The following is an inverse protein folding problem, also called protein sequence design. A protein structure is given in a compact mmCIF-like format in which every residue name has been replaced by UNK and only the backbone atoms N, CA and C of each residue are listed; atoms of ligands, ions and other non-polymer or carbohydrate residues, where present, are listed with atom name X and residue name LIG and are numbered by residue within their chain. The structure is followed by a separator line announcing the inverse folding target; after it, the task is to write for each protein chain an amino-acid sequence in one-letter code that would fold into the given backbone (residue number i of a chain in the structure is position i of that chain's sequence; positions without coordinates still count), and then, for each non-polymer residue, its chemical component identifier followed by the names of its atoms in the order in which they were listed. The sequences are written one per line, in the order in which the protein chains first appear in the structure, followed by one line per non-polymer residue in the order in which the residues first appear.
data_IF_544737504941
#
_entry.id   IF_544737504941
#
_cell.length_a   1.000
_cell.length_b   1.000
_cell.length_c   1.000
_cell.angle_alpha   90.00
_cell.angle_beta   90.00
_cell.angle_gamma   90.00
#
_symmetry.space_group_name_H-M   'P 1'
#
loop_
_entity.id
_entity.type
_entity.pdbx_description
1 polymer ?
#
# COMPACT_ATOMS: atom_id res chain seq x y z
N UNK A 1 7.97 9.47 36.55
CA UNK A 1 9.26 9.64 36.16
C UNK A 1 8.22 9.97 34.84
N UNK A 2 7.93 11.24 33.82
CA UNK A 2 7.26 11.85 32.96
C UNK A 2 8.77 11.63 32.13
N UNK A 3 9.21 11.20 30.83
CA UNK A 3 10.17 11.26 29.78
C UNK A 3 9.67 11.99 28.90
N UNK A 4 9.92 13.31 29.44
CA UNK A 4 9.97 14.90 28.38
C UNK A 4 10.84 14.30 26.95
N UNK A 5 9.91 14.28 26.10
CA UNK A 5 10.32 13.87 24.43
C UNK A 5 10.96 15.07 24.18
N UNK A 6 12.32 15.20 24.23
CA UNK A 6 12.53 16.83 23.32
C UNK A 6 12.37 16.31 21.84
N UNK A 7 11.92 17.99 21.38
CA UNK A 7 11.20 17.91 20.08
C UNK A 7 12.47 17.75 19.11
N UNK A 8 12.73 16.79 17.94
CA UNK A 8 13.42 16.49 17.28
C UNK A 8 13.64 17.60 16.80
N UNK A 9 15.05 18.03 16.71
CA UNK A 9 15.97 19.35 15.86
C UNK A 9 15.80 18.92 14.35
N UNK A 10 15.02 20.01 13.96
CA UNK A 10 14.94 19.82 12.43
C UNK A 10 15.88 19.15 11.74
N UNK A 11 16.34 18.24 11.51
CA UNK A 11 17.13 17.52 11.10
C UNK A 11 17.67 17.92 9.36
N UNK A 12 18.66 18.36 9.22
CA UNK A 12 19.59 19.31 8.29
C UNK A 12 18.96 18.40 6.67
N UNK A 13 18.08 18.86 5.74
CA UNK A 13 17.61 18.24 4.84
C UNK A 13 19.09 17.47 3.57
N UNK A 14 18.63 16.19 3.53
CA UNK A 14 19.98 15.61 2.88
C UNK A 14 19.73 16.33 1.40
N UNK A 15 20.76 16.19 0.64
CA UNK A 15 20.12 16.85 -0.81
C UNK A 15 19.54 15.83 -1.94
N UNK A 16 19.00 16.10 -2.63
CA UNK A 16 18.66 14.87 -3.48
C UNK A 16 18.77 15.70 -5.13
N UNK A 17 19.02 15.08 -5.88
CA UNK A 17 18.51 15.60 -7.24
C UNK A 17 17.63 14.72 -8.58
N UNK A 18 16.56 15.40 -8.94
CA UNK A 18 15.40 15.13 -9.75
C UNK A 18 15.77 15.37 -11.55
N UNK A 19 15.61 14.02 -11.72
CA UNK A 19 16.26 13.78 -13.49
C UNK A 19 14.52 13.48 -13.88
N UNK A 20 14.29 14.06 -14.96
CA UNK A 20 12.71 14.21 -15.85
C UNK A 20 13.69 13.61 -17.13
N UNK A 21 13.05 12.42 -17.22
CA UNK A 21 13.06 11.55 -18.61
C UNK A 21 12.25 11.93 -19.67
N UNK A 22 12.29 11.44 -20.70
CA UNK A 22 10.90 11.45 -21.48
C UNK A 22 9.44 10.58 -20.88
N UNK A 23 9.58 9.82 -19.98
CA UNK A 23 8.41 8.72 -19.91
C UNK A 23 8.76 8.47 -18.10
N UNK A 24 10.08 9.32 -17.74
CA UNK A 24 10.22 8.50 -16.52
C UNK A 24 10.45 10.00 -15.08
N UNK A 25 10.28 10.08 -14.49
CA UNK A 25 10.88 10.97 -13.11
C UNK A 25 11.68 10.09 -12.17
N UNK A 26 12.74 10.31 -11.87
CA UNK A 26 14.03 9.62 -11.31
C UNK A 26 14.73 10.76 -10.27
N UNK A 27 14.67 10.13 -8.56
CA UNK A 27 14.75 10.89 -7.17
C UNK A 27 15.57 10.20 -6.90
N UNK A 28 17.35 10.93 -6.94
CA UNK A 28 18.08 10.27 -6.48
C UNK A 28 19.26 11.47 -5.45
N UNK A 29 19.28 10.52 -4.38
CA UNK A 29 20.12 10.72 -2.93
C UNK A 29 21.38 10.11 -2.74
N UNK A 30 22.22 10.44 -1.72
CA UNK A 30 23.37 9.84 -1.08
C UNK A 30 22.73 8.46 -1.21
N UNK A 31 22.07 7.61 -0.47
CA UNK A 31 21.59 6.17 -0.38
C UNK A 31 20.88 5.81 -0.95
N UNK A 32 20.11 6.37 -2.20
CA UNK A 32 18.60 6.06 -2.61
C UNK A 32 18.43 6.56 -4.00
N UNK A 33 17.81 5.86 -4.85
CA UNK A 33 17.68 6.01 -6.26
C UNK A 33 15.95 5.48 -6.87
N UNK A 34 15.37 6.86 -6.88
CA UNK A 34 13.51 5.98 -7.09
C UNK A 34 13.96 6.56 -8.16
N UNK A 35 12.80 6.14 -9.12
CA UNK A 35 12.03 6.00 -10.26
C UNK A 35 10.56 5.55 -10.30
N UNK A 36 9.76 6.57 -10.98
CA UNK A 36 8.28 6.44 -11.51
C UNK A 36 8.39 6.72 -12.96
N UNK A 37 6.87 6.23 -13.72
CA UNK A 37 6.62 5.72 -14.95
C UNK A 37 5.62 6.90 -15.00
N UNK A 38 5.61 7.31 -16.32
CA UNK A 38 4.20 7.86 -16.68
C UNK A 38 3.72 6.57 -17.83
N UNK A 39 4.34 5.65 -18.29
CA UNK A 39 3.56 4.49 -19.21
C UNK A 39 2.74 3.50 -18.48
N UNK A 40 3.58 3.20 -17.07
CA UNK A 40 3.72 2.28 -16.06
C UNK A 40 2.51 2.28 -15.08
N UNK A 41 2.38 4.03 -15.41
CA UNK A 41 1.41 4.85 -13.74
C UNK A 41 1.94 4.67 -12.44
N UNK A 42 2.81 4.43 -11.95
CA UNK A 42 3.62 4.40 -10.69
C UNK A 42 4.85 4.34 -9.84
N UNK A 43 5.40 4.11 -9.33
CA UNK A 43 6.80 3.81 -8.67
C UNK A 43 7.31 2.46 -9.38
N UNK A 44 8.35 2.20 -10.33
CA UNK A 44 8.71 1.14 -10.49
C UNK A 44 10.03 1.01 -10.18
N UNK A 45 10.52 1.48 -9.29
CA UNK A 45 12.17 1.48 -8.67
C UNK A 45 11.99 2.32 -7.31
N UNK A 46 12.45 1.62 -6.30
CA UNK A 46 12.83 1.90 -5.30
C UNK A 46 14.22 1.26 -4.50
N UNK A 47 15.41 1.95 -4.93
CA UNK A 47 16.49 0.88 -4.78
C UNK A 47 17.23 1.67 -3.28
N UNK A 48 17.58 1.44 -2.61
CA UNK A 48 18.00 1.96 -1.13
C UNK A 48 19.75 1.12 -0.50
N UNK A 49 20.44 1.98 -0.40
CA UNK A 49 21.81 1.65 -0.58
C UNK A 49 22.04 -0.03 -1.34
N UNK A 50 22.05 0.68 -3.06
CA UNK A 50 21.89 -0.80 -3.85
C UNK A 50 21.15 -1.46 -3.96
N UNK A 51 20.23 -1.69 -3.07
CA UNK A 51 19.08 -3.02 -2.90
C UNK A 51 17.68 -2.35 -3.36
N UNK A 52 16.88 -3.20 -4.81
CA UNK A 52 15.98 -2.72 -4.94
C UNK A 52 15.13 -3.78 -3.50
N UNK A 53 14.07 -2.35 -3.28
CA UNK A 53 13.15 -2.83 -2.17
C UNK A 53 11.56 -3.04 -2.71
N UNK A 54 11.20 -2.66 -3.74
CA UNK A 54 9.96 -3.26 -4.33
C UNK A 54 9.60 -4.30 -5.64
N UNK A 55 9.21 -5.06 -5.99
CA UNK A 55 9.09 -6.10 -7.13
C UNK A 55 8.44 -5.40 -8.03
N UNK A 56 7.29 -5.09 -7.59
CA UNK A 56 6.37 -3.88 -8.52
C UNK A 56 5.73 -3.05 -8.00
N UNK A 57 4.89 -2.46 -8.71
CA UNK A 57 4.36 -0.76 -8.22
C UNK A 57 3.11 -1.14 -7.42
N UNK A 58 3.69 0.12 -6.69
CA UNK A 58 2.64 -0.23 -5.35
C UNK A 58 1.27 -0.05 -6.02
N UNK A 59 -0.30 -0.72 -5.88
CA UNK A 59 -0.80 -0.42 -6.31
C UNK A 59 -2.56 0.29 -5.63
N UNK A 60 -3.11 1.09 -5.66
CA UNK A 60 -4.48 1.28 -4.98
C UNK A 60 -5.17 -0.27 -4.84
N UNK A 61 -5.14 -0.51 -3.45
CA UNK A 61 -5.88 -1.91 -3.49
C UNK A 61 -7.55 -1.40 -2.71
N UNK A 62 -8.57 -2.14 -3.02
CA UNK A 62 -10.07 -1.73 -2.59
C UNK A 62 -10.93 -2.87 -2.88
N UNK A 63 -9.88 -4.34 -2.42
CA UNK A 63 -10.65 -5.59 -2.53
C UNK A 63 -9.63 -6.40 -1.42
N UNK A 64 -9.99 -7.48 -0.83
CA UNK A 64 -9.94 -8.43 0.19
C UNK A 64 -10.39 -9.76 -0.57
N UNK A 65 -9.46 -10.78 -0.15
CA UNK A 65 -9.98 -12.14 -0.05
C UNK A 65 -11.17 -12.20 0.77
N UNK A 66 -12.79 -12.59 -0.17
CA UNK A 66 -13.99 -13.07 0.64
C UNK A 66 -13.78 -14.11 1.56
N UNK A 67 -14.28 -13.83 2.93
CA UNK A 67 -14.65 -14.57 4.18
C UNK A 67 -15.81 -15.28 3.68
N UNK A 68 -15.91 -16.74 4.42
CA UNK A 68 -17.13 -17.07 4.47
C UNK A 68 -18.20 -16.67 4.54
N UNK A 69 -18.13 -15.57 5.37
CA UNK A 69 -19.27 -14.27 6.08
C UNK A 69 -19.44 -13.14 4.78
N UNK A 70 -18.57 -12.84 3.92
CA UNK A 70 -18.73 -12.04 2.63
C UNK A 70 -19.59 -12.60 1.96
N UNK A 71 -19.09 -13.95 1.70
CA UNK A 71 -19.79 -14.88 0.67
C UNK A 71 -20.84 -15.45 0.99
N UNK A 72 -21.62 -15.42 1.97
CA UNK A 72 -22.77 -15.53 2.76
C UNK A 72 -23.69 -14.81 2.59
N UNK A 73 -22.86 -13.23 2.60
CA UNK A 73 -23.81 -11.65 2.30
C UNK A 73 -23.83 -11.40 0.87
N UNK A 74 -23.03 -12.32 0.06
CA UNK A 74 -22.78 -11.98 -1.33
C UNK A 74 -22.42 -10.99 -1.72
N UNK A 75 -21.07 -10.63 -1.12
CA UNK A 75 -20.21 -9.58 -1.43
C UNK A 75 -19.85 -9.22 -2.89
N UNK A 76 -19.73 -10.68 -3.78
CA UNK A 76 -18.61 -10.47 -4.54
C UNK A 76 -20.16 -9.85 -5.74
N UNK A 77 -20.88 -10.38 -5.62
CA UNK A 77 -21.97 -9.60 -6.27
C UNK A 77 -22.69 -8.09 -6.07
N UNK A 78 -22.91 -7.72 -4.49
CA UNK A 78 -23.24 -6.49 -4.61
C UNK A 78 -21.55 -5.38 -4.69
N UNK A 79 -20.61 -6.04 -4.51
CA UNK A 79 -19.41 -5.11 -4.08
C UNK A 79 -18.34 -5.38 -5.49
N UNK A 80 -18.29 -6.20 -6.16
CA UNK A 80 -17.45 -6.93 -7.00
C UNK A 80 -16.50 -5.30 -8.03
N UNK A 81 -17.06 -4.64 -8.54
CA UNK A 81 -17.18 -3.48 -9.12
C UNK A 81 -15.59 -3.07 -8.35
N UNK A 82 -15.11 -2.94 -6.81
CA UNK A 82 -14.54 -2.78 -6.44
C UNK A 82 -12.79 -3.67 -6.52
N UNK A 83 -13.16 -4.97 -6.86
CA UNK A 83 -12.32 -6.11 -7.00
C UNK A 83 -11.87 -5.61 -8.45
N UNK A 84 -12.86 -4.98 -9.32
CA UNK A 84 -12.25 -4.45 -11.06
C UNK A 84 -11.65 -3.24 -10.59
N UNK A 85 -11.95 -2.41 -9.71
CA UNK A 85 -10.97 -1.23 -9.29
C UNK A 85 -9.54 -1.17 -8.86
N UNK A 86 -9.55 -2.38 -8.31
CA UNK A 86 -8.01 -3.13 -7.71
C UNK A 86 -7.54 -3.53 -8.92
N UNK A 87 -7.94 -3.99 -9.37
CA UNK A 87 -7.42 -5.12 -10.94
C UNK A 87 -6.97 -4.25 -11.90
N UNK A 88 -7.71 -3.28 -12.32
CA UNK A 88 -8.04 -2.57 -13.75
C UNK A 88 -8.39 -0.72 -13.34
N UNK A 89 -7.33 -0.27 -12.46
CA UNK A 89 -7.37 1.13 -12.21
C UNK A 89 -6.13 1.92 -13.19
N UNK A 90 -6.42 2.39 -14.47
CA UNK A 90 -5.64 3.09 -15.27
C UNK A 90 -5.55 4.54 -15.05
N UNK A 91 -4.05 4.65 -14.89
CA UNK A 91 -3.11 5.96 -14.93
C UNK A 91 -3.96 7.22 -15.33
N UNK A 92 -4.19 8.23 -15.28
CA UNK A 92 -5.09 9.62 -16.26
C UNK A 92 -3.84 10.41 -15.93
N UNK A 93 -3.71 11.12 -17.28
CA UNK A 93 -2.92 12.22 -17.46
C UNK A 93 -3.76 13.83 -16.67
N UNK A 94 -2.72 14.40 -15.68
CA UNK A 94 -3.23 15.25 -14.92
C UNK A 94 -1.95 16.20 -15.03
N UNK A 95 -1.18 16.19 -15.54
CA UNK A 95 -0.15 17.17 -15.90
C UNK A 95 -0.18 18.33 -17.19
N UNK A 96 0.98 18.52 -17.18
CA UNK A 96 1.28 19.28 -18.71
C UNK A 96 1.11 18.64 -19.45
N UNK A 97 0.49 19.18 -21.14
CA UNK A 97 0.67 18.66 -22.06
C UNK A 97 1.79 18.51 -22.63
N UNK A 98 1.76 17.84 -23.50
CA UNK A 98 3.51 17.30 -23.78
C UNK A 98 3.11 16.50 -25.25
N UNK A 99 3.59 16.82 -26.04
CA UNK A 99 3.59 15.98 -27.76
C UNK A 99 3.81 14.58 -27.19
N UNK A 100 2.74 14.41 -28.16
CA UNK A 100 2.54 12.45 -28.34
C UNK A 100 3.41 12.24 -29.91
N UNK A 101 3.82 10.76 -29.51
CA UNK A 101 4.96 10.27 -30.87
C UNK A 101 3.95 9.90 -31.70
N UNK A 102 2.46 9.69 -31.72
CA UNK A 102 1.81 10.08 -32.81
C UNK A 102 1.27 11.03 -32.94
N UNK A 103 1.47 12.39 -32.87
CA UNK A 103 0.79 13.40 -33.23
C UNK A 103 -0.05 13.91 -32.37
N UNK A 104 -0.26 15.14 -31.99
CA UNK A 104 -1.30 15.95 -30.99
C UNK A 104 -0.46 15.77 -29.53
N UNK A 105 -1.16 16.23 -28.73
CA UNK A 105 -0.71 16.71 -27.39
C UNK A 105 -1.60 16.01 -26.44
N UNK A 106 -0.83 15.24 -25.38
CA UNK A 106 -1.34 14.07 -24.37
C UNK A 106 -1.00 15.06 -22.78
N UNK A 107 -1.66 14.25 -21.69
CA UNK A 107 -1.75 15.03 -20.49
C UNK A 107 -0.44 14.36 -19.89
N UNK A 108 0.17 14.75 -19.41
CA UNK A 108 1.57 14.16 -18.67
C UNK A 108 0.66 13.24 -17.61
N UNK A 109 1.23 12.19 -17.40
CA UNK A 109 0.83 11.47 -15.94
C UNK A 109 2.03 10.91 -15.28
N UNK A 110 2.59 11.16 -14.16
CA UNK A 110 2.20 11.92 -13.06
C UNK A 110 2.84 13.58 -13.41
N UNK A 111 2.27 14.33 -12.27
CA UNK A 111 2.55 15.72 -11.65
C UNK A 111 3.45 15.03 -10.86
N UNK A 112 4.65 16.66 -10.98
CA UNK A 112 5.80 16.43 -9.92
C UNK A 112 6.11 17.66 -9.81
N UNK A 113 5.96 17.92 -7.99
CA UNK A 113 6.37 19.05 -7.85
C UNK A 113 7.95 18.70 -7.18
N UNK A 114 9.09 19.93 -7.38
CA UNK A 114 10.09 20.39 -6.30
C UNK A 114 10.04 20.69 -5.64
N UNK A 115 10.24 20.52 -3.84
CA UNK A 115 9.76 21.59 -3.02
C UNK A 115 11.46 21.57 -1.89
N UNK A 116 11.14 22.03 -1.33
CA UNK A 116 12.57 22.85 -0.70
C UNK A 116 13.41 21.23 -0.32
N UNK A 117 12.85 20.12 0.13
CA UNK A 117 13.55 18.90 1.11
C UNK A 117 12.56 17.58 0.78
N UNK A 118 11.48 17.47 -0.24
CA UNK A 118 10.85 16.74 -0.86
C UNK A 118 10.70 17.00 -2.59
N UNK A 119 10.30 15.61 -2.88
CA UNK A 119 9.87 15.99 -4.38
C UNK A 119 7.95 15.06 -4.42
N UNK A 120 7.28 16.03 -4.64
CA UNK A 120 5.85 15.15 -4.61
C UNK A 120 5.43 14.94 -5.85
N UNK A 121 5.41 13.64 -6.16
CA UNK A 121 4.68 13.06 -7.31
C UNK A 121 3.40 12.64 -7.02
N UNK A 122 2.55 12.73 -8.13
CA UNK A 122 1.09 12.51 -7.69
C UNK A 122 0.44 11.85 -8.92
N UNK A 123 -0.24 10.90 -8.80
CA UNK A 123 -1.10 9.73 -9.94
C UNK A 123 -2.64 9.75 -9.66
N UNK A 124 -3.17 10.26 -10.96
CA UNK A 124 -4.70 9.83 -10.68
C UNK A 124 -4.85 8.58 -11.30
N UNK A 125 -5.62 7.90 -10.77
CA UNK A 125 -6.58 6.65 -11.26
C UNK A 125 -8.05 6.64 -11.83
N UNK A 126 -8.18 6.13 -12.78
CA UNK A 126 -9.33 5.82 -12.99
C UNK A 126 -9.99 4.73 -12.64
N UNK A 127 -10.75 4.73 -11.68
CA UNK A 127 -11.20 2.99 -11.45
C UNK A 127 -12.87 2.45 -12.04
N UNK A 128 -12.34 1.10 -12.26
CA UNK A 128 -13.26 0.84 -13.29
C UNK A 128 -14.48 0.56 -12.69
N UNK A 129 -15.27 1.55 -11.98
CA UNK A 129 -16.56 1.64 -11.61
C UNK A 129 -18.00 2.39 -12.17
N UNK A 130 -18.94 1.80 -11.66
CA UNK A 130 -20.37 2.67 -12.52
C UNK A 130 -21.09 2.56 -11.01
N UNK A 131 -21.17 4.11 -11.01
CA UNK A 131 -20.65 5.54 -11.37
C UNK A 131 -19.43 5.42 -11.34
N UNK A 132 -18.55 6.52 -12.43
CA UNK A 132 -17.16 6.48 -12.06
C UNK A 132 -17.20 6.79 -11.17
N UNK A 133 -15.67 6.40 -10.81
CA UNK A 133 -14.93 6.77 -10.01
C UNK A 133 -13.60 7.41 -10.00
N UNK A 134 -12.39 8.01 -9.32
CA UNK A 134 -11.17 8.08 -9.01
C UNK A 134 -10.75 8.47 -7.68
N UNK A 135 -9.45 8.05 -7.67
CA UNK A 135 -8.05 7.69 -6.49
C UNK A 135 -7.21 8.59 -7.00
N UNK A 136 -6.40 9.57 -5.67
CA UNK A 136 -5.08 9.39 -6.05
C UNK A 136 -3.83 9.24 -5.56
N UNK A 137 -3.09 8.45 -5.81
CA UNK A 137 -1.83 7.99 -5.50
C UNK A 137 -0.81 9.09 -5.42
N UNK A 138 -0.39 9.58 -4.56
CA UNK A 138 0.66 10.63 -4.01
C UNK A 138 1.91 10.07 -3.09
N UNK A 139 3.30 10.29 -3.94
CA UNK A 139 4.75 9.76 -3.17
C UNK A 139 5.35 11.18 -2.76
N UNK A 140 5.60 11.23 -1.35
CA UNK A 140 6.56 12.30 -1.58
C UNK A 140 8.00 12.08 -1.28
N UNK A 141 9.26 12.23 -1.42
CA UNK A 141 10.18 11.56 -1.57
C UNK A 141 10.94 12.20 -0.86
N UNK A 142 11.85 12.21 0.60
CA UNK A 142 12.63 12.99 1.07
C UNK A 142 14.26 12.65 1.05
N UNK A 143 15.14 14.07 1.08
CA UNK A 143 16.42 13.98 0.39
C UNK A 143 17.13 12.60 1.27
N UNK A 144 16.68 12.45 2.73
CA UNK A 144 16.94 11.03 3.44
C UNK A 144 16.36 9.19 3.12
N UNK A 145 15.66 9.93 1.84
CA UNK A 145 15.05 8.42 0.81
C UNK A 145 14.08 7.76 1.56
N UNK A 146 13.16 8.51 2.46
CA UNK A 146 11.47 7.82 2.89
C UNK A 146 10.56 8.45 1.66
N UNK A 147 9.86 7.46 1.61
CA UNK A 147 8.89 7.97 0.82
C UNK A 147 7.59 8.24 2.00
N UNK A 148 6.78 9.13 2.17
CA UNK A 148 5.14 9.15 2.43
C UNK A 148 4.45 8.67 1.49
N UNK A 149 3.62 7.95 1.42
CA UNK A 149 2.88 7.31 0.62
C UNK A 149 1.05 7.80 1.12
N UNK A 150 0.70 8.94 0.18
CA UNK A 150 -1.03 8.96 0.75
C UNK A 150 -1.76 9.07 -0.85
N UNK A 151 -2.87 7.74 -0.14
CA UNK A 151 -3.93 7.21 -0.99
C UNK A 151 -5.08 8.42 -0.63
N UNK A 152 -5.79 8.95 -1.83
CA UNK A 152 -7.40 9.71 -1.34
C UNK A 152 -8.43 9.38 -1.87
N UNK A 153 -9.79 9.42 -1.77
CA UNK A 153 -10.62 8.78 -2.44
C UNK A 153 -11.48 9.56 -2.18
N UNK A 154 -12.05 10.29 -3.07
CA UNK A 154 -13.57 11.05 -2.99
C UNK A 154 -14.61 9.81 -2.63
N UNK A 155 -15.56 10.08 -1.97
CA UNK A 155 -16.87 8.60 -2.23
C UNK A 155 -17.90 9.19 -3.28
N UNK A 156 -18.01 8.40 -4.23
CA UNK A 156 -19.01 9.00 -5.32
C UNK A 156 -20.31 7.66 -5.12
N UNK A 157 -21.41 8.99 -4.55
CA UNK A 157 -22.75 8.18 -4.46
C UNK A 157 -23.51 7.34 -5.38
N UNK A 158 -24.27 6.18 -5.16
CA UNK A 158 -24.17 5.02 -5.74
C UNK A 158 -23.66 4.29 -5.54
N UNK A 159 -22.31 3.89 -5.24
CA UNK A 159 -21.51 2.52 -5.09
C UNK A 159 -21.41 2.13 -3.91
N UNK A 160 -21.33 0.88 -3.56
CA UNK A 160 -21.63 0.44 -2.65
C UNK A 160 -20.47 0.44 -1.75
N UNK A 161 -20.54 0.46 -0.48
CA UNK A 161 -19.44 -0.02 0.59
C UNK A 161 -18.11 -0.84 0.29
N UNK A 162 -16.82 0.41 0.18
CA UNK A 162 -15.30 0.03 -0.40
C UNK A 162 -14.97 -1.36 0.48
N UNK A 163 -14.84 -2.72 0.10
CA UNK A 163 -14.03 -3.77 1.51
C UNK A 163 -13.02 -3.06 1.42
N UNK A 164 -12.04 -2.68 1.47
CA UNK A 164 -10.88 -2.78 1.32
C UNK A 164 -10.66 -0.98 0.93
N UNK A 165 -9.59 -0.66 1.71
CA UNK A 165 -8.82 0.89 1.68
C UNK A 165 -7.50 1.04 1.69
N UNK A 166 -6.55 0.99 0.82
CA UNK A 166 -5.09 0.84 0.96
C UNK A 166 -3.87 0.77 -0.27
N UNK A 167 -3.05 0.25 0.12
CA UNK A 167 -2.27 0.08 -1.16
C UNK A 167 -1.47 -0.75 -0.44
N UNK A 168 -1.18 -1.76 -2.20
CA UNK A 168 -0.88 -3.03 -2.05
C UNK A 168 0.30 -3.15 -2.46
N UNK A 169 1.80 -3.09 -1.64
CA UNK A 169 2.87 -3.77 -1.78
C UNK A 169 3.38 -4.99 -2.42
N UNK A 170 4.32 -5.12 -3.03
CA UNK A 170 4.90 -6.84 -3.52
C UNK A 170 6.39 -6.37 -3.46
N UNK A 171 7.45 -7.17 -2.62
CA UNK A 171 8.25 -7.15 -2.06
C UNK A 171 8.99 -8.53 -2.45
N UNK A 172 10.70 -8.83 -2.40
CA UNK A 172 10.94 -9.68 -2.43
C UNK A 172 10.51 -10.95 -1.26
N UNK A 173 10.67 -11.93 -1.80
CA UNK A 173 10.56 -13.43 -0.10
C UNK A 173 12.00 -13.42 0.58
N UNK A 174 13.09 -13.11 0.17
CA UNK A 174 13.90 -12.48 0.93
C UNK A 174 13.47 -11.91 2.12
N UNK A 175 12.93 -11.39 2.32
CA UNK A 175 12.01 -10.18 3.32
C UNK A 175 10.75 -11.13 4.14
N UNK A 176 11.17 -12.24 4.42
CA UNK A 176 10.50 -13.13 5.44
C UNK A 176 10.04 -13.18 6.87
N UNK A 177 10.72 -12.10 7.35
CA UNK A 177 10.28 -12.03 8.81
C UNK A 177 9.66 -10.30 9.24
N UNK A 178 8.41 -10.78 9.48
CA UNK A 178 7.93 -8.99 9.82
C UNK A 178 7.95 -9.03 11.44
N UNK A 179 8.09 -7.79 12.15
CA UNK A 179 7.86 -6.98 13.24
C UNK A 179 6.86 -6.32 13.26
N UNK A 180 6.07 -5.94 14.46
CA UNK A 180 5.32 -4.76 14.23
C UNK A 180 5.30 -4.37 15.89
N UNK A 181 5.38 -3.07 16.28
CA UNK A 181 4.44 -2.43 17.25
C UNK A 181 2.56 -2.37 16.79
N UNK A 182 1.85 -2.96 17.63
CA UNK A 182 0.24 -2.99 17.34
C UNK A 182 -0.65 -4.27 18.15
N UNK A 183 -1.25 -4.56 17.79
CA UNK A 183 -2.20 -5.64 18.47
C UNK A 183 -1.80 -6.92 18.03
N UNK A 184 -1.38 -7.47 18.83
CA UNK A 184 -0.63 -9.41 18.45
C UNK A 184 -1.16 -10.56 19.99
N UNK A 185 -0.44 -10.83 19.87
CA UNK A 185 0.43 -11.52 18.53
C UNK A 185 -0.31 -12.52 17.72
N UNK A 186 -1.89 -12.75 17.94
CA UNK A 186 -2.13 -13.40 16.49
C UNK A 186 -3.07 -11.85 15.87
N UNK A 187 -3.35 -12.22 14.74
CA UNK A 187 -4.47 -11.82 13.63
C UNK A 187 -5.42 -10.75 14.15
N UNK A 188 -5.72 -9.82 14.23
CA UNK A 188 -6.68 -8.96 14.56
C UNK A 188 -7.32 -8.62 13.49
N UNK A 189 -8.77 -8.22 13.74
CA UNK A 189 -9.76 -7.72 12.69
C UNK A 189 -10.88 -6.63 13.78
N UNK A 190 -12.01 -5.63 13.07
CA UNK A 190 -12.29 -4.47 13.81
C UNK A 190 -12.96 -5.37 14.92
N UNK A 191 -13.62 -6.85 14.06
CA UNK A 191 -14.88 -7.50 15.33
C UNK A 191 -13.76 -8.40 16.15
N UNK A 192 -12.87 -8.69 16.01
CA UNK A 192 -12.00 -9.50 16.91
C UNK A 192 -10.77 -9.23 17.35
N UNK A 193 -10.47 -8.15 17.68
CA UNK A 193 -9.79 -8.00 19.29
C UNK A 193 -9.48 -7.61 20.38
N UNK A 194 -10.13 -8.33 20.78
CA UNK A 194 -10.82 -8.60 22.38
C UNK A 194 -9.48 -9.29 23.22
N UNK A 195 -8.96 -10.02 22.39
CA UNK A 195 -7.80 -10.95 22.88
C UNK A 195 -6.75 -10.26 23.16
N UNK A 196 -6.85 -9.39 22.01
CA UNK A 196 -5.23 -8.59 21.93
C UNK A 196 -4.52 -7.75 22.87
N UNK A 197 -3.29 -7.56 22.71
CA UNK A 197 -2.76 -6.41 23.73
C UNK A 197 -2.07 -6.14 22.39
N UNK A 198 -1.66 -4.39 23.10
CA UNK A 198 -0.72 -3.65 22.58
C UNK A 198 0.63 -4.38 22.60
N UNK A 199 1.64 -4.32 21.72
CA UNK A 199 2.89 -4.66 22.02
C UNK A 199 3.90 -4.90 20.59
N UNK A 200 4.92 -5.66 20.85
CA UNK A 200 5.99 -5.62 19.48
C UNK A 200 6.17 -7.17 19.68
N UNK A 201 5.50 -7.72 18.40
CA UNK A 201 5.80 -8.95 18.16
C UNK A 201 6.03 -9.31 16.80
N UNK A 202 6.94 -10.21 16.45
CA UNK A 202 7.64 -10.78 15.37
C UNK A 202 6.92 -12.12 14.69
N UNK A 203 6.62 -12.31 13.80
CA UNK A 203 6.92 -13.58 13.26
C UNK A 203 7.74 -13.76 12.08
N UNK A 204 7.86 -15.55 11.41
CA UNK A 204 7.68 -15.37 9.66
C UNK A 204 6.25 -14.60 8.73
N UNK A 205 6.23 -14.40 7.54
CA UNK A 205 5.58 -13.79 6.74
C UNK A 205 4.56 -15.26 6.58
N UNK A 206 5.57 -16.06 6.21
CA UNK A 206 4.46 -17.49 6.18
C UNK A 206 3.44 -17.56 7.42
N UNK A 207 4.07 -17.09 8.61
CA UNK A 207 3.17 -17.80 9.52
C UNK A 207 2.03 -16.90 9.93
N UNK A 208 1.33 -16.01 9.02
CA UNK A 208 0.45 -14.93 9.30
C UNK A 208 -0.35 -15.90 8.25
N UNK A 209 -0.68 -17.12 7.47
CA UNK A 209 -1.67 -17.39 7.17
C UNK A 209 -2.23 -18.19 7.84
N UNK A 210 -3.48 -17.99 7.95
CA UNK A 210 -4.53 -18.91 8.84
C UNK A 210 -4.82 -19.84 8.08
N UNK A 211 -5.05 -21.35 8.73
CA UNK A 211 -5.27 -22.46 8.02
C UNK A 211 -6.70 -22.44 7.77
N UNK A 212 -7.47 -21.44 7.16
CA UNK A 212 -8.85 -22.32 6.97
C UNK A 212 -9.16 -22.95 5.61
N UNK A 213 -9.96 -24.12 5.42
CA UNK A 213 -10.33 -24.53 4.81
C UNK A 213 -10.20 -24.25 3.27
N UNK A 214 -10.97 -23.52 2.92
CA UNK A 214 -10.94 -22.07 1.26
C UNK A 214 -9.78 -21.20 2.12
N UNK A 215 -9.18 -20.29 1.25
CA UNK A 215 -8.24 -19.31 1.11
C UNK A 215 -9.26 -18.23 1.59
N UNK A 216 -8.65 -17.26 2.42
CA UNK A 216 -10.07 -15.99 2.80
C UNK A 216 -8.54 -14.83 3.46
N UNK A 217 -9.28 -14.30 3.73
CA UNK A 217 -8.48 -12.98 4.34
C UNK A 217 -8.24 -13.19 5.51
N UNK A 218 -7.05 -12.91 5.96
CA UNK A 218 -6.14 -13.65 7.23
C UNK A 218 -5.12 -12.86 7.34
N UNK A 219 -4.19 -12.86 8.89
CA UNK A 219 -3.21 -12.44 9.17
C UNK A 219 -2.93 -11.08 9.16
N UNK A 220 -4.12 -9.81 9.62
CA UNK A 220 -4.25 -8.68 9.89
C UNK A 220 -3.71 -8.37 10.85
N UNK A 221 -2.99 -7.18 11.38
CA UNK A 221 -3.32 -6.61 12.40
C UNK A 221 -3.18 -5.19 12.82
N UNK A 222 -4.05 -5.02 13.83
CA UNK A 222 -4.57 -3.41 13.78
C UNK A 222 -4.08 -2.62 14.97
N UNK A 223 -4.11 -1.54 14.95
CA UNK A 223 -3.69 -0.64 15.46
C UNK A 223 -1.88 -0.71 15.47
N UNK A 224 -1.28 -0.94 14.33
CA UNK A 224 -0.20 -0.78 13.93
C UNK A 224 0.23 0.59 14.02
N UNK A 225 1.44 0.88 14.66
CA UNK A 225 2.00 2.17 14.44
C UNK A 225 3.56 2.16 13.93
N UNK A 226 3.96 0.83 13.69
CA UNK A 226 4.65 0.66 12.95
C UNK A 226 4.88 -0.81 12.49
N UNK A 227 5.24 -1.74 11.01
CA UNK A 227 5.52 -2.71 11.03
C UNK A 227 6.85 -2.84 10.39
N UNK A 228 7.86 -3.45 10.15
CA UNK A 228 9.22 -3.58 9.53
C UNK A 228 8.80 -5.33 8.79
N UNK A 229 9.18 -5.00 7.46
CA UNK A 229 9.93 -6.50 6.75
C UNK A 229 10.68 -6.61 6.92
N UNK A 230 11.38 -7.75 6.70
CA UNK A 230 13.46 -7.63 6.78
C UNK A 230 13.81 -8.93 6.19
N UNK A 231 15.06 -9.25 5.86
CA UNK A 231 15.60 -10.32 5.19
C UNK A 231 16.57 -10.96 7.01
N UNK A 232 17.40 -11.89 6.10
CA UNK A 232 18.26 -12.42 7.48
C UNK A 232 19.27 -11.44 8.39
N UNK A 233 19.23 -10.43 7.34
CA UNK A 233 20.60 -9.27 7.95
C UNK A 233 19.66 -8.04 8.37
N UNK A 234 18.36 -8.58 8.54
CA UNK A 234 17.58 -7.01 8.91
C UNK A 234 17.09 -5.60 8.40
N UNK A 235 17.66 -5.85 7.03
CA UNK A 235 17.60 -5.20 5.68
C UNK A 235 16.44 -5.37 5.35
N UNK A 236 15.40 -4.60 4.89
CA UNK A 236 14.33 -4.08 4.17
C UNK A 236 13.22 -2.61 4.18
N UNK A 237 12.13 -2.81 4.57
CA UNK A 237 11.00 -1.94 4.72
C UNK A 237 10.59 -1.37 6.44
N UNK A 238 10.30 -0.27 6.51
CA UNK A 238 10.10 0.42 7.71
C UNK A 238 8.84 0.86 7.18
N UNK A 239 7.63 0.75 7.58
CA UNK A 239 6.02 1.04 7.49
C UNK A 239 6.09 1.96 8.71
N UNK A 240 5.78 3.18 9.17
CA UNK A 240 4.69 3.60 10.00
C UNK A 240 3.69 4.70 9.66
N UNK A 241 3.14 4.57 10.24
CA UNK A 241 1.87 5.04 10.38
C UNK A 241 1.74 6.62 11.08
N UNK A 242 0.87 7.48 11.13
CA UNK A 242 0.70 8.77 11.27
C UNK A 242 0.43 8.75 13.03
N UNK A 243 1.09 9.46 13.58
CA UNK A 243 1.24 8.99 15.32
C UNK A 243 -0.57 9.29 15.95
N UNK A 244 -1.03 10.04 15.14
CA UNK A 244 -2.72 10.30 15.76
C UNK A 244 -2.98 9.15 15.01
N UNK A 245 -2.83 8.40 13.90
CA UNK A 245 -3.64 7.15 13.70
C UNK A 245 -2.81 6.02 12.79
N UNK A 246 -3.06 5.46 13.63
CA UNK A 246 -2.32 3.46 13.60
C UNK A 246 -3.32 2.84 12.45
N UNK A 247 -2.52 2.48 11.73
CA UNK A 247 -2.49 1.55 10.26
C UNK A 247 -2.92 0.35 10.74
N UNK A 248 -4.27 -0.20 9.93
CA UNK A 248 -3.92 -2.13 9.97
C UNK A 248 -3.20 -2.30 9.12
N UNK A 249 -2.08 -3.31 8.79
CA UNK A 249 -1.28 -3.63 8.37
C UNK A 249 -1.29 -5.60 8.57
N UNK A 250 -1.42 -5.97 7.31
CA UNK A 250 -0.55 -7.30 6.57
C UNK A 250 -0.02 -7.79 5.78
N UNK A 251 0.66 -8.87 6.11
CA UNK A 251 2.04 -9.19 5.34
C UNK A 251 1.96 -10.65 4.89
N UNK A 252 1.50 -11.21 3.80
CA UNK A 252 1.16 -12.38 3.51
C UNK A 252 1.61 -13.01 2.15
N UNK A 253 1.84 -14.06 2.36
CA UNK A 253 3.00 -14.74 0.74
C UNK A 253 1.86 -14.92 -0.16
N UNK A 254 1.01 -14.52 -1.02
CA UNK A 254 0.02 -14.53 -1.56
C UNK A 254 -1.35 -13.14 -1.50
N UNK A 255 -1.09 -12.62 -2.76
CA UNK A 255 -2.54 -11.35 -3.07
C UNK A 255 -4.05 -12.17 -2.50
N UNK A 256 -4.61 -11.10 -2.56
CA UNK A 256 -6.14 -11.27 -2.39
C UNK A 256 -6.85 -11.82 -3.96
N UNK A 257 -6.57 -11.63 -4.88
CA UNK A 257 -6.98 -12.50 -5.66
C UNK A 257 -6.52 -13.91 -5.77
N UNK A 258 -5.31 -13.89 -5.40
CA UNK A 258 -4.86 -15.46 -5.36
C UNK A 258 -5.49 -15.98 -4.30
N UNK A 259 -5.61 -15.58 -3.01
CA UNK A 259 -6.44 -16.77 -2.26
C UNK A 259 -7.77 -16.90 -2.73
N UNK A 260 -8.89 -15.61 -3.44
CA UNK A 260 -10.01 -15.84 -3.35
C UNK A 260 -10.66 -16.72 -4.62
N UNK A 261 -8.75 -17.02 -5.84
CA UNK A 261 -8.96 -17.72 -7.14
C UNK A 261 -8.61 -19.49 -6.51
N UNK A 262 -8.60 -19.68 -5.23
CA UNK A 262 -7.86 -20.95 -4.57
C UNK A 262 -9.13 -21.02 -3.86
N UNK A 263 -9.84 -22.70 -4.36
CA UNK A 263 -10.81 -23.38 -2.93
C UNK A 263 -10.16 -23.98 -2.30
N UNK A 264 -8.59 -24.34 -2.52
CA UNK A 264 -8.31 -25.11 -1.13
C UNK A 264 -6.97 -24.86 -1.31
N UNK A 265 -6.08 -24.83 0.29
CA UNK A 265 -4.69 -24.07 0.16
C UNK A 265 -3.72 -24.72 -0.76
N UNK A 266 -3.79 -25.78 -1.65
CA UNK A 266 -2.94 -26.69 -2.11
C UNK A 266 -2.92 -26.12 -3.68
N UNK A 267 -4.04 -25.21 -3.81
CA UNK A 267 -4.62 -24.37 -5.51
C UNK A 267 -3.78 -22.98 -5.23
N UNK A 268 -3.11 -22.73 -4.06
CA UNK A 268 -2.43 -21.75 -4.01
C UNK A 268 -0.80 -21.89 -4.54
N UNK A 269 -0.33 -20.77 -5.39
CA UNK A 269 0.42 -20.40 -6.27
C UNK A 269 1.87 -20.96 -5.59
N UNK A 270 2.37 -22.12 -5.85
CA UNK A 270 3.66 -22.69 -5.32
C UNK A 270 4.89 -21.32 -5.44
N UNK A 271 5.52 -21.05 -4.56
CA UNK A 271 6.43 -19.84 -4.49
C UNK A 271 7.60 -20.22 -5.79
N UNK A 272 7.20 -20.57 -6.79
CA UNK A 272 8.31 -20.50 -7.52
C UNK A 272 9.37 -18.64 -7.97
N UNK A 273 8.34 -17.80 -7.51
CA UNK A 273 8.84 -16.48 -6.93
C UNK A 273 8.34 -15.79 -6.24
N UNK A 274 9.12 -15.55 -5.30
CA UNK A 274 8.97 -15.55 -3.99
C UNK A 274 8.14 -13.99 -3.52
N UNK A 275 7.06 -13.49 -3.47
CA UNK A 275 6.59 -12.19 -3.30
C UNK A 275 5.72 -12.10 -2.30
N UNK A 276 6.01 -10.71 -1.27
CA UNK A 276 5.27 -10.74 -0.12
C UNK A 276 4.43 -10.17 -0.58
N UNK A 277 3.54 -10.13 -0.39
CA UNK A 277 2.00 -9.16 -0.67
C UNK A 277 1.79 -7.97 1.26
N UNK A 278 2.02 -6.92 1.35
CA UNK A 278 2.30 -5.93 2.34
C UNK A 278 0.75 -5.23 1.98
N UNK A 279 0.01 -5.03 3.00
CA UNK A 279 -1.28 -4.00 3.36
C UNK A 279 -0.93 -3.50 4.30
N UNK A 280 -1.01 -1.70 3.63
CA UNK A 280 -1.43 -1.12 4.66
C UNK A 280 -2.38 -0.07 4.57
N UNK A 281 -3.69 -0.46 5.09
CA UNK A 281 -4.75 0.05 4.91
C UNK A 281 -4.84 0.58 6.49
N UNK A 282 -6.30 1.34 6.74
CA UNK A 282 -7.17 1.34 8.03
C UNK A 282 -8.21 0.75 8.24
N UNK A 283 -8.95 -0.32 7.26
CA UNK A 283 -10.45 -0.66 7.40
C UNK A 283 -10.31 -2.02 6.69
N UNK A 284 -10.92 -3.07 7.79
CA UNK A 284 -11.01 -4.35 7.68
C UNK A 284 -12.38 -4.28 7.66
N UNK A 285 -13.21 -5.07 7.56
CA UNK A 285 -14.76 -5.91 7.63
C UNK A 285 -15.75 -4.67 8.22
N UNK A 286 -15.81 -4.13 9.02
CA UNK A 286 -17.07 -3.10 9.94
C UNK A 286 -16.94 -1.63 9.40
N UNK A 287 -16.87 -1.42 8.54
CA UNK A 287 -17.10 -0.04 7.61
C UNK A 287 -18.82 -0.61 7.01
N UNK A 288 -19.24 -1.11 7.37
CA UNK A 288 -20.65 -2.14 6.56
C UNK A 288 -21.88 -1.13 6.88
N UNK A 289 -21.30 -0.45 7.89
CA UNK A 289 -23.24 0.37 8.99
C UNK A 289 -23.12 1.62 8.68
N UNK A 290 -21.52 2.34 8.70
CA UNK A 290 -21.85 3.37 8.55
C UNK A 290 -21.24 4.56 7.93
N UNK A 291 -21.92 5.34 6.89
CA UNK A 291 -21.75 6.35 5.87
C UNK A 291 -20.19 7.02 6.61
N UNK A 292 -19.20 6.86 6.89
CA UNK A 292 -17.70 8.01 7.39
C UNK A 292 -17.40 7.78 6.12
N UNK A 293 -17.26 9.24 5.68
CA UNK A 293 -16.53 9.48 4.40
C UNK A 293 -14.54 9.06 4.39
N UNK A 294 -14.24 8.69 3.71
CA UNK A 294 -12.96 8.27 3.70
C UNK A 294 -12.19 9.65 2.89
N UNK A 295 -11.59 10.02 4.18
CA UNK A 295 -10.80 11.08 3.21
C UNK A 295 -8.79 10.40 3.20
N UNK A 296 -8.26 11.31 2.79
CA UNK A 296 -7.04 10.89 2.75
C UNK A 296 -6.14 10.43 3.61
N UNK A 297 -5.05 9.57 3.39
CA UNK A 297 -4.10 8.87 4.20
C UNK A 297 -2.65 8.97 3.26
N UNK A 298 -1.51 8.95 4.76
CA UNK A 298 -0.31 9.34 4.75
C UNK A 298 0.28 8.02 5.26
N UNK A 299 1.25 7.45 4.57
CA UNK A 299 2.10 6.05 5.05
C UNK A 299 3.49 6.90 4.74
N UNK A 300 4.59 6.27 5.78
CA UNK A 300 6.09 6.56 5.42
C UNK A 300 6.60 5.33 5.33
N UNK A 301 7.57 4.88 4.35
CA UNK A 301 8.29 4.13 3.83
C UNK A 301 9.89 4.53 4.47
N UNK A 302 10.19 3.52 5.15
CA UNK A 302 11.62 4.00 5.22
C UNK A 302 13.04 2.58 4.84
#
# INVERSE_FOLDING_TARGET
MIATIKPETAKKTAPFTVMHGTHNIGVRGENFDVSFSDLNGGLTSYRYAGKEMIQEIPRPNFWRAPTDNDCGNNMGGVRGQWKLASLYATAKGIGKEIPSVHGGTILQNPTCEVEADSVVVTYLYNLQTSPAAECSLQYRVFGDGRIQTTLHYDPVEGLAAMPEFGVLFKIDADYDTVEWYGNGPAETYWDRQHGAKLGIYQNKVADNMAQYLVPQECGAKTAVRWAKVVDRKGRGLLFTADAAKPMFFSALPYTPHEMESAKHPYELPRFITRSFVLWVSRWALAAMTAGVPMSTRSIFLM
#
